data_IF_923369229996
#
_entry.id   IF_923369229996
#
_cell.length_a   1.000
_cell.length_b   1.000
_cell.length_c   1.000
_cell.angle_alpha   90.00
_cell.angle_beta   90.00
_cell.angle_gamma   90.00
#
_symmetry.space_group_name_H-M   'P 1'
#
loop_
_entity.id
_entity.type
_entity.pdbx_description
1 polymer ?
#
# COMPACT_ATOMS: atom_id res chain seq x y z
N UNK A 1 -5.96 46.60 1.20
CA UNK A 1 -4.87 47.21 0.32
C UNK A 1 -3.88 46.82 1.07
N UNK A 2 -3.04 46.24 0.09
CA UNK A 2 -1.61 45.58 0.38
C UNK A 2 -0.63 45.83 1.41
N UNK A 3 -0.30 44.35 1.44
CA UNK A 3 0.50 44.24 2.15
C UNK A 3 1.83 42.69 1.58
N UNK A 4 2.61 43.34 0.87
CA UNK A 4 3.56 41.69 0.22
C UNK A 4 4.29 40.70 1.53
N UNK A 5 4.70 39.87 1.37
CA UNK A 5 5.61 38.98 2.12
C UNK A 5 6.42 38.33 0.68
N UNK A 6 7.21 38.55 1.16
CA UNK A 6 8.46 37.29 -0.09
C UNK A 6 9.12 36.24 0.73
N UNK A 7 9.03 35.40 -0.43
CA UNK A 7 10.03 34.26 -0.47
C UNK A 7 11.01 33.98 0.22
N UNK A 8 11.31 32.66 0.84
CA UNK A 8 12.85 32.76 1.12
C UNK A 8 12.58 31.07 1.08
N UNK A 9 13.85 30.86 0.08
CA UNK A 9 14.14 29.46 -0.96
C UNK A 9 15.01 28.84 -0.44
N UNK A 10 14.95 27.87 -0.15
CA UNK A 10 16.03 26.67 0.50
C UNK A 10 16.93 26.38 -0.65
N UNK A 11 18.55 26.73 -0.71
CA UNK A 11 19.24 26.16 -1.29
C UNK A 11 19.70 24.80 -1.00
N UNK A 12 19.87 24.26 -2.25
CA UNK A 12 20.59 22.80 -1.99
C UNK A 12 22.16 23.43 -2.20
N UNK A 13 22.68 22.49 -0.99
CA UNK A 13 24.21 22.14 -0.87
C UNK A 13 24.50 20.97 -2.49
N UNK A 14 25.16 21.29 -2.82
CA UNK A 14 26.29 20.25 -3.78
C UNK A 14 27.53 20.01 -3.33
N UNK A 15 27.99 19.15 -3.62
CA UNK A 15 29.45 18.95 -2.93
C UNK A 15 29.68 18.61 -4.77
N UNK A 16 30.87 19.02 -4.50
CA UNK A 16 31.83 18.40 -5.95
C UNK A 16 32.97 17.68 -5.56
N UNK A 17 32.72 16.36 -5.86
CA UNK A 17 34.46 15.72 -5.28
C UNK A 17 35.11 16.23 -6.75
N UNK A 18 36.08 16.41 -6.22
CA UNK A 18 37.33 16.83 -6.88
C UNK A 18 38.08 15.36 -6.75
N UNK A 19 38.97 14.97 -7.25
CA UNK A 19 40.33 13.98 -8.03
C UNK A 19 41.21 14.39 -7.10
N UNK A 20 41.86 13.25 -6.75
CA UNK A 20 43.08 13.29 -5.47
C UNK A 20 44.58 13.20 -7.21
N UNK A 21 45.50 13.95 -6.80
CA UNK A 21 46.70 14.12 -7.23
C UNK A 21 47.86 13.76 -6.40
N UNK A 22 48.65 12.87 -6.08
CA UNK A 22 49.77 12.45 -5.22
C UNK A 22 51.24 13.22 -5.50
N UNK A 23 51.31 14.17 -4.55
CA UNK A 23 52.78 14.06 -3.72
C UNK A 23 53.02 15.87 -3.19
N UNK A 24 53.56 16.09 -1.89
CA UNK A 24 54.70 16.56 -1.22
C UNK A 24 54.41 16.60 -0.31
N UNK A 25 55.55 15.66 0.68
CA UNK A 25 55.70 15.96 2.19
C UNK A 25 56.33 17.45 2.34
N UNK A 26 55.75 17.88 3.87
CA UNK A 26 56.74 18.37 4.49
C UNK A 26 55.71 18.73 5.63
N UNK A 27 56.31 18.38 7.08
CA UNK A 27 56.38 18.38 8.24
C UNK A 27 55.99 19.70 9.39
N UNK A 28 54.62 19.67 10.04
CA UNK A 28 54.47 20.43 11.19
C UNK A 28 53.47 19.53 12.13
N UNK A 29 54.43 19.46 13.50
CA UNK A 29 53.51 18.89 14.32
C UNK A 29 52.72 20.18 14.96
N UNK A 30 51.42 19.82 15.00
CA UNK A 30 50.39 20.49 15.67
C UNK A 30 48.88 18.99 15.30
N UNK A 31 48.96 18.67 16.64
CA UNK A 31 47.87 17.53 16.78
C UNK A 31 46.73 18.29 17.26
N UNK A 32 46.00 19.74 16.14
CA UNK A 32 44.71 20.36 16.84
C UNK A 32 44.16 18.97 15.81
N UNK A 33 43.05 17.80 17.15
CA UNK A 33 42.10 17.54 16.49
C UNK A 33 40.86 18.12 15.92
N UNK A 34 40.82 17.99 14.92
CA UNK A 34 39.69 18.25 14.25
C UNK A 34 38.71 17.92 15.43
N UNK A 35 38.02 18.98 16.14
CA UNK A 35 36.61 18.26 16.96
C UNK A 35 35.86 18.47 15.89
N UNK A 36 35.40 17.57 15.91
CA UNK A 36 33.79 17.20 15.02
C UNK A 36 32.95 18.55 15.68
N UNK A 37 32.72 19.20 14.91
CA UNK A 37 32.28 20.42 15.16
C UNK A 37 30.79 20.96 15.31
N UNK A 38 30.04 19.90 15.26
CA UNK A 38 28.50 19.84 14.64
C UNK A 38 27.61 18.14 15.58
N UNK A 39 27.76 18.63 17.09
CA UNK A 39 26.58 17.98 17.66
C UNK A 39 25.12 17.63 17.05
N UNK A 40 24.50 16.72 16.75
CA UNK A 40 23.30 16.55 16.23
C UNK A 40 22.28 15.46 16.34
N UNK A 41 21.30 15.89 17.51
CA UNK A 41 20.30 14.25 17.23
C UNK A 41 19.49 14.67 16.18
N UNK A 42 19.73 13.16 14.86
CA UNK A 42 18.81 13.26 13.73
C UNK A 42 18.30 12.21 13.96
N UNK A 43 16.53 12.64 13.91
CA UNK A 43 15.30 11.41 14.63
C UNK A 43 14.74 10.66 12.94
N UNK A 44 14.90 9.54 12.97
CA UNK A 44 14.13 9.10 12.04
C UNK A 44 12.32 8.28 12.67
N UNK A 45 11.73 8.82 12.15
CA UNK A 45 9.66 8.21 12.62
C UNK A 45 9.86 7.14 11.68
N UNK A 46 9.14 6.37 11.92
CA UNK A 46 8.84 4.93 11.58
C UNK A 46 7.64 4.90 10.60
N UNK A 47 7.83 4.95 8.64
CA UNK A 47 7.01 4.50 8.05
C UNK A 47 6.32 3.09 8.72
N UNK A 48 5.65 2.91 9.33
CA UNK A 48 4.56 1.83 9.52
C UNK A 48 3.70 2.06 8.53
N UNK A 49 3.50 1.34 7.62
CA UNK A 49 1.68 1.12 7.12
C UNK A 49 0.75 0.72 8.36
N UNK A 50 1.15 -0.33 9.24
CA UNK A 50 -0.21 -0.77 9.98
C UNK A 50 -1.02 0.27 10.79
N UNK A 51 -1.88 0.32 10.71
CA UNK A 51 -3.22 0.57 11.35
C UNK A 51 -4.43 0.46 12.36
N UNK A 52 -3.98 -1.00 12.52
CA UNK A 52 -4.46 -1.70 13.33
C UNK A 52 -3.97 -2.27 14.12
N UNK A 53 -4.26 -2.30 15.66
CA UNK A 53 -3.31 -3.06 16.70
C UNK A 53 -3.89 -3.45 17.67
N UNK A 54 -3.44 -4.39 18.28
CA UNK A 54 -3.87 -5.09 19.77
C UNK A 54 -3.54 -4.38 20.78
N UNK A 55 -4.45 -3.99 21.37
CA UNK A 55 -4.13 -2.86 23.10
C UNK A 55 -3.33 -3.26 24.04
N UNK A 56 -3.11 -4.72 23.93
CA UNK A 56 -2.10 -5.48 24.80
C UNK A 56 -0.75 -5.53 24.27
N UNK A 57 -0.38 -5.31 22.47
CA UNK A 57 1.41 -5.30 22.07
C UNK A 57 1.82 -3.72 22.43
N UNK A 58 3.04 -4.98 22.51
CA UNK A 58 4.11 -3.91 24.08
C UNK A 58 5.17 -3.40 23.14
N UNK A 59 4.76 -3.24 21.75
CA UNK A 59 5.82 -2.53 20.70
C UNK A 59 4.76 -2.23 19.33
N UNK A 60 4.74 -1.29 19.48
CA UNK A 60 3.72 -0.58 18.27
C UNK A 60 4.55 0.25 17.54
N UNK A 61 5.50 0.94 17.44
CA UNK A 61 6.40 1.72 16.56
C UNK A 61 7.80 1.76 17.48
N UNK A 62 8.63 1.88 16.27
CA UNK A 62 10.06 2.31 16.52
C UNK A 62 10.22 3.32 15.78
N UNK A 63 11.14 4.80 16.73
CA UNK A 63 11.45 5.95 16.43
C UNK A 63 13.13 5.16 16.68
N UNK A 64 13.61 5.50 15.32
CA UNK A 64 15.58 4.97 14.89
C UNK A 64 15.71 6.99 15.32
N UNK A 65 16.87 7.31 16.13
CA UNK A 65 17.67 8.67 15.97
C UNK A 65 18.97 7.92 15.97
N UNK A 66 19.73 8.95 15.30
CA UNK A 66 21.36 9.05 14.79
C UNK A 66 21.89 10.40 15.63
N UNK A 67 23.01 9.93 16.51
CA UNK A 67 23.89 10.85 16.83
C UNK A 67 25.08 11.12 16.92
N UNK A 68 26.04 12.31 16.95
CA UNK A 68 27.48 12.31 16.83
C UNK A 68 28.04 12.29 18.38
N UNK A 69 28.66 11.16 18.93
CA UNK A 69 28.87 11.09 20.26
C UNK A 69 30.60 11.71 19.78
N UNK A 70 30.80 12.45 20.86
CA UNK A 70 31.92 13.06 21.27
C UNK A 70 32.86 12.05 22.04
N UNK A 71 31.86 10.88 23.18
CA UNK A 71 32.69 10.02 23.85
C UNK A 71 32.29 9.89 25.02
N UNK A 72 31.32 10.97 25.52
CA UNK A 72 30.55 11.62 26.78
C UNK A 72 28.85 11.89 27.08
N UNK A 73 28.28 11.57 26.07
CA UNK A 73 27.31 12.02 25.89
C UNK A 73 26.36 10.60 26.20
N UNK A 74 25.14 11.13 27.33
CA UNK A 74 24.27 10.29 27.56
C UNK A 74 23.19 11.11 26.96
N UNK A 75 22.40 9.57 26.40
CA UNK A 75 21.13 9.33 25.58
C UNK A 75 19.85 8.90 26.27
N UNK A 76 18.92 9.42 26.64
CA UNK A 76 17.69 9.30 27.38
C UNK A 76 16.51 9.23 27.05
N UNK A 77 15.45 8.74 27.54
CA UNK A 77 14.27 8.95 26.64
C UNK A 77 12.66 8.96 27.84
N UNK A 78 12.09 9.71 27.07
CA UNK A 78 10.98 9.76 28.08
C UNK A 78 9.71 9.66 27.55
N UNK A 79 9.11 8.88 28.13
CA UNK A 79 7.76 8.33 27.37
C UNK A 79 6.19 9.65 28.45
N UNK A 80 6.52 10.11 29.18
CA UNK A 80 5.84 11.01 29.74
C UNK A 80 6.04 12.07 30.06
N UNK A 81 6.60 12.79 28.96
CA UNK A 81 6.64 14.70 28.34
C UNK A 81 7.70 15.05 29.26
N UNK A 82 8.76 14.38 29.15
CA UNK A 82 9.61 14.69 29.91
C UNK A 82 9.69 14.81 31.78
N UNK A 83 8.45 14.40 32.32
CA UNK A 83 8.56 14.32 33.54
C UNK A 83 9.56 13.74 34.42
N UNK A 84 9.72 12.07 33.57
CA UNK A 84 11.10 11.32 33.79
C UNK A 84 11.69 10.54 32.47
N UNK A 85 13.00 10.22 33.25
CA UNK A 85 13.74 9.90 31.79
C UNK A 85 14.73 8.98 32.57
N UNK A 86 14.69 7.71 31.98
CA UNK A 86 15.13 6.29 31.70
C UNK A 86 16.37 6.47 30.12
N UNK A 87 17.01 5.37 30.59
CA UNK A 87 17.56 4.56 29.37
C UNK A 87 16.65 4.45 28.25
N UNK A 88 16.59 4.63 26.61
CA UNK A 88 15.79 4.45 25.80
C UNK A 88 15.93 2.90 25.02
N UNK A 89 14.70 2.28 24.50
CA UNK A 89 14.88 1.22 24.34
C UNK A 89 15.96 0.48 23.60
N UNK A 90 16.98 1.32 23.13
CA UNK A 90 17.89 1.05 22.47
C UNK A 90 18.92 2.33 22.65
N UNK A 91 20.36 1.94 22.51
CA UNK A 91 21.53 3.31 22.18
C UNK A 91 20.57 4.00 20.88
N UNK A 92 20.29 3.86 20.09
CA UNK A 92 19.44 4.25 18.61
C UNK A 92 17.90 4.35 18.33
N UNK A 93 17.18 3.59 19.43
CA UNK A 93 15.84 3.33 19.31
C UNK A 93 15.15 4.00 20.40
N UNK A 94 13.48 4.43 20.60
CA UNK A 94 12.90 4.82 21.03
C UNK A 94 11.58 3.51 20.77
N UNK A 95 11.06 2.18 21.22
CA UNK A 95 9.74 1.93 21.22
C UNK A 95 8.66 2.66 21.98
N UNK A 96 7.73 3.12 21.49
CA UNK A 96 6.24 3.43 22.39
C UNK A 96 5.35 2.29 22.19
N UNK A 97 4.24 2.12 23.06
CA UNK A 97 3.42 1.52 23.30
C UNK A 97 1.76 1.68 23.20
N UNK A 98 0.74 1.12 23.26
CA UNK A 98 -0.31 1.44 23.11
C UNK A 98 -1.10 2.52 24.03
N UNK A 99 -0.30 2.02 25.36
CA UNK A 99 -0.59 3.28 26.26
C UNK A 99 -0.09 4.35 26.39
N UNK A 100 0.96 5.12 26.03
CA UNK A 100 1.75 6.17 25.84
C UNK A 100 1.59 6.84 24.06
N UNK A 101 0.34 6.16 23.59
CA UNK A 101 0.35 6.66 22.19
C UNK A 101 -0.20 8.25 21.86
N UNK A 102 -0.81 9.00 23.46
CA UNK A 102 -1.26 9.96 23.19
C UNK A 102 -0.31 10.97 24.38
N UNK A 103 0.68 10.42 24.95
CA UNK A 103 1.47 10.90 25.61
C UNK A 103 2.56 11.61 24.59
N UNK A 104 3.20 12.73 25.13
CA UNK A 104 4.28 13.31 24.89
C UNK A 104 5.51 12.50 24.85
N UNK A 105 6.07 12.79 24.06
CA UNK A 105 7.89 12.03 24.48
C UNK A 105 9.05 12.72 23.89
N UNK A 106 9.65 12.40 25.03
CA UNK A 106 11.18 13.13 24.69
C UNK A 106 12.24 12.30 24.67
N UNK A 107 13.10 12.87 23.31
CA UNK A 107 14.24 12.02 23.57
C UNK A 107 15.36 13.17 23.97
N UNK A 108 16.28 12.83 24.75
CA UNK A 108 17.51 13.89 25.37
C UNK A 108 18.57 13.05 25.38
N UNK A 109 19.47 13.87 24.78
CA UNK A 109 21.02 13.82 24.42
C UNK A 109 21.51 15.16 25.08
N UNK A 110 22.37 14.59 26.18
CA UNK A 110 23.19 15.12 27.43
C UNK A 110 24.66 15.06 27.51
N UNK A 111 25.47 15.97 27.05
CA UNK A 111 27.53 15.80 27.19
C UNK A 111 27.59 16.64 28.29
N UNK A 112 28.51 16.58 28.86
CA UNK A 112 29.18 17.57 30.17
C UNK A 112 29.37 18.82 29.21
N UNK A 113 30.34 18.65 27.97
CA UNK A 113 30.43 19.92 27.23
C UNK A 113 29.91 20.21 25.95
N UNK A 114 28.66 20.11 25.66
CA UNK A 114 28.01 20.32 24.82
C UNK A 114 26.26 20.67 25.47
N UNK A 115 25.72 21.95 24.93
CA UNK A 115 24.28 21.93 24.95
C UNK A 115 23.41 20.44 24.76
N UNK A 116 22.66 20.84 25.96
CA UNK A 116 21.30 19.48 25.65
C UNK A 116 20.79 19.70 24.51
N UNK A 117 20.52 18.51 23.56
CA UNK A 117 19.86 18.29 22.79
C UNK A 117 18.60 17.99 22.60
N UNK A 118 17.21 17.96 22.96
CA UNK A 118 15.92 17.58 22.57
C UNK A 118 14.96 17.58 21.62
N UNK A 119 14.43 16.03 21.60
CA UNK A 119 13.29 15.83 20.16
C UNK A 119 12.29 15.66 20.95
N UNK A 120 11.00 16.53 20.53
CA UNK A 120 9.69 16.22 21.48
C UNK A 120 8.53 15.78 20.20
N UNK A 121 7.99 14.37 20.50
CA UNK A 121 6.70 14.41 19.60
C UNK A 121 5.55 13.56 20.45
N UNK A 122 4.52 13.71 20.05
CA UNK A 122 3.25 13.16 20.39
C UNK A 122 2.87 11.96 19.22
N UNK A 123 2.98 10.81 19.24
CA UNK A 123 2.58 9.57 18.65
C UNK A 123 1.08 9.99 17.93
N UNK A 124 -0.18 10.16 18.52
CA UNK A 124 -1.06 10.80 18.28
C UNK A 124 -1.51 11.67 17.15
N UNK A 125 -0.37 12.38 17.12
CA UNK A 125 -0.24 14.10 16.39
C UNK A 125 0.28 13.47 15.31
N UNK A 126 1.51 12.48 15.09
CA UNK A 126 2.45 11.85 13.99
C UNK A 126 1.47 11.07 13.31
N UNK A 127 0.55 10.09 13.96
CA UNK A 127 -0.18 9.08 13.43
C UNK A 127 -1.68 8.70 13.54
N UNK A 128 -2.24 9.60 13.59
CA UNK A 128 -3.99 10.14 13.95
C UNK A 128 -4.47 9.15 13.14
N UNK A 129 -4.56 8.26 12.80
CA UNK A 129 -5.36 7.56 12.11
C UNK A 129 -4.90 5.53 12.97
N UNK A 130 -4.08 5.80 13.60
CA UNK A 130 -4.18 4.41 14.82
C UNK A 130 -5.32 3.99 15.31
N UNK A 131 -5.44 2.62 15.09
CA UNK A 131 -6.75 2.03 15.91
C UNK A 131 -6.29 0.96 16.74
N UNK A 132 -6.62 1.30 18.12
CA UNK A 132 -6.47 -0.17 19.21
C UNK A 132 -7.48 -0.72 19.37
N UNK A 133 -7.23 -2.33 19.58
CA UNK A 133 -8.38 -3.23 19.21
C UNK A 133 -7.74 -3.62 20.84
N UNK A 134 -9.34 -4.20 21.12
CA UNK A 134 -8.90 -5.37 22.60
C UNK A 134 -9.82 -6.66 22.23
N UNK A 135 -9.03 -7.32 22.40
CA UNK A 135 -9.21 -9.17 21.73
C UNK A 135 -10.69 -9.31 23.09
N UNK A 136 -11.92 -9.83 22.29
CA UNK A 136 -12.65 -10.39 22.98
C UNK A 136 -12.51 -12.10 23.16
N UNK A 137 -11.70 -12.50 22.35
CA UNK A 137 -11.63 -13.80 21.88
C UNK A 137 -10.38 -14.22 21.67
N UNK A 138 -9.58 -14.82 22.15
CA UNK A 138 -8.01 -15.67 21.51
C UNK A 138 -8.21 -16.92 21.20
N UNK A 139 -7.93 -17.17 19.98
CA UNK A 139 -7.83 -18.31 19.48
C UNK A 139 -6.08 -18.88 19.65
N UNK A 140 -5.89 -20.01 20.59
CA UNK A 140 -4.19 -20.51 20.31
C UNK A 140 -4.25 -21.46 19.58
N UNK A 141 -5.09 -22.49 19.40
CA UNK A 141 -4.79 -23.16 18.54
C UNK A 141 -5.07 -23.64 17.25
N UNK A 142 -4.69 -24.17 15.88
CA UNK A 142 -5.62 -24.78 14.75
C UNK A 142 -6.75 -24.98 15.14
N UNK A 143 -7.93 -24.67 14.46
CA UNK A 143 -8.99 -25.27 14.74
C UNK A 143 -9.93 -24.91 13.45
N UNK A 144 -10.68 -25.90 13.03
CA UNK A 144 -11.41 -25.99 11.61
C UNK A 144 -12.98 -24.72 11.99
N UNK A 145 -12.87 -24.44 10.65
CA UNK A 145 -13.77 -23.20 11.06
C UNK A 145 -15.35 -23.41 11.16
N UNK A 146 -15.48 -24.47 11.04
CA UNK A 146 -16.82 -24.55 11.77
C UNK A 146 -17.12 -24.63 13.17
N UNK A 147 -16.11 -25.19 14.18
CA UNK A 147 -15.86 -24.86 15.01
C UNK A 147 -15.13 -23.13 15.73
N UNK A 148 -14.49 -22.30 14.81
CA UNK A 148 -14.24 -21.29 14.50
C UNK A 148 -15.38 -20.07 14.66
N UNK A 149 -16.35 -20.54 13.67
CA UNK A 149 -17.34 -20.05 13.51
C UNK A 149 -18.76 -20.09 14.76
N UNK A 150 -18.95 -21.49 15.45
CA UNK A 150 -19.29 -21.66 16.60
C UNK A 150 -19.31 -21.28 17.15
N UNK A 151 -17.91 -21.20 18.21
CA UNK A 151 -17.10 -20.38 19.12
C UNK A 151 -16.63 -19.16 19.38
N UNK A 152 -16.38 -18.43 18.15
CA UNK A 152 -15.72 -17.21 18.07
C UNK A 152 -16.44 -16.31 17.87
N UNK A 153 -17.19 -16.32 15.91
CA UNK A 153 -17.50 -15.55 15.09
C UNK A 153 -18.97 -15.26 15.37
N UNK A 154 -19.77 -15.73 16.41
CA UNK A 154 -21.50 -16.07 16.66
C UNK A 154 -21.42 -14.61 16.86
N UNK A 155 -21.23 -13.78 17.59
CA UNK A 155 -21.55 -12.15 17.78
C UNK A 155 -20.39 -11.31 17.02
N UNK A 156 -20.77 -9.96 16.96
CA UNK A 156 -20.29 -8.71 17.23
C UNK A 156 -18.86 -8.94 18.22
N UNK A 157 -17.66 -8.93 17.38
CA UNK A 157 -16.54 -8.99 18.29
C UNK A 157 -14.92 -9.04 17.72
N UNK A 158 -13.87 -9.03 18.00
CA UNK A 158 -12.90 -8.99 17.88
C UNK A 158 -12.34 -9.99 18.33
N UNK A 159 -11.64 -11.03 17.58
CA UNK A 159 -11.02 -12.28 17.68
C UNK A 159 -9.62 -12.45 17.22
N UNK A 160 -8.67 -12.54 18.14
CA UNK A 160 -7.30 -12.10 18.06
C UNK A 160 -6.75 -14.00 17.46
N UNK A 161 -6.04 -13.99 16.50
CA UNK A 161 -5.13 -15.21 16.49
C UNK A 161 -4.09 -15.23 17.07
N UNK A 162 -3.61 -16.01 17.68
CA UNK A 162 -2.27 -16.61 18.46
C UNK A 162 -1.39 -16.75 17.22
N UNK A 163 0.20 -16.46 17.99
CA UNK A 163 0.86 -16.87 16.65
C UNK A 163 1.24 -18.21 16.01
N UNK A 164 1.28 -18.42 14.87
CA UNK A 164 1.35 -19.83 14.03
C UNK A 164 -0.15 -20.73 14.12
N UNK A 165 -1.30 -19.59 14.43
CA UNK A 165 -2.83 -20.03 14.14
C UNK A 165 -3.14 -19.89 12.95
N UNK A 166 -3.86 -21.46 12.74
CA UNK A 166 -4.38 -21.67 11.06
C UNK A 166 -5.47 -22.25 11.10
N UNK A 167 -6.86 -21.33 10.80
CA UNK A 167 -8.53 -21.50 10.30
C UNK A 167 -8.24 -22.24 9.75
N UNK A 168 -8.52 -23.42 9.47
CA UNK A 168 -8.38 -24.34 8.57
C UNK A 168 -10.43 -24.58 8.03
N UNK A 169 -10.54 -24.44 6.70
CA UNK A 169 -11.75 -25.44 6.24
C UNK A 169 -11.39 -26.78 5.34
N UNK A 170 -10.37 -27.46 6.00
CA UNK A 170 -9.85 -28.47 4.24
C UNK A 170 -10.94 -29.61 4.87
N UNK A 171 -11.63 -29.79 3.14
CA UNK A 171 -12.23 -31.52 3.85
C UNK A 171 -13.71 -31.16 4.04
N UNK A 172 -14.48 -29.71 3.91
CA UNK A 172 -16.00 -28.86 4.09
C UNK A 172 -16.04 -28.87 2.91
N UNK A 173 -17.30 -29.40 2.09
CA UNK A 173 -17.60 -28.87 0.88
C UNK A 173 -18.31 -27.52 1.35
N UNK A 174 -18.39 -26.73 2.43
CA UNK A 174 -18.86 -25.63 2.95
C UNK A 174 -18.29 -24.63 3.18
N UNK A 175 -18.76 -23.09 2.54
CA UNK A 175 -18.50 -21.99 2.62
C UNK A 175 -17.75 -21.64 3.43
N UNK A 176 -16.50 -20.94 3.64
CA UNK A 176 -16.57 -20.16 4.70
C UNK A 176 -17.58 -18.74 4.83
N UNK A 177 -18.50 -18.64 5.95
CA UNK A 177 -19.30 -17.31 5.97
C UNK A 177 -19.17 -17.27 7.74
N UNK A 178 -19.22 -15.93 7.72
CA UNK A 178 -19.09 -15.04 9.34
C UNK A 178 -21.05 -14.72 9.09
N UNK A 179 -21.04 -15.88 10.85
CA UNK A 179 -22.70 -15.62 11.60
C UNK A 179 -23.19 -14.50 11.42
N UNK A 180 -21.88 -13.27 11.90
CA UNK A 180 -22.46 -11.98 12.61
C UNK A 180 -21.72 -11.20 11.87
N UNK A 181 -22.16 -9.37 11.76
CA UNK A 181 -21.65 -8.42 11.64
C UNK A 181 -20.65 -8.01 12.65
N UNK A 182 -20.18 -6.92 11.70
CA UNK A 182 -19.19 -6.36 12.75
C UNK A 182 -18.06 -7.73 13.17
N UNK A 183 -17.55 -8.75 12.75
CA UNK A 183 -16.26 -9.26 13.07
C UNK A 183 -15.16 -8.64 12.47
N UNK A 184 -14.07 -8.53 13.43
CA UNK A 184 -12.93 -8.32 13.50
C UNK A 184 -12.15 -9.54 13.46
N UNK A 185 -11.22 -10.04 12.46
CA UNK A 185 -9.83 -11.01 12.95
C UNK A 185 -9.05 -10.41 12.89
N UNK A 186 -7.42 -10.82 13.89
CA UNK A 186 -6.58 -9.39 13.70
C UNK A 186 -5.28 -10.73 14.47
N UNK A 187 -4.58 -10.87 13.73
CA UNK A 187 -3.35 -11.40 14.61
C UNK A 187 -2.26 -10.26 14.72
N UNK A 188 -1.76 -9.90 15.85
CA UNK A 188 -0.36 -9.17 16.20
C UNK A 188 0.71 -8.82 15.73
N UNK A 189 1.10 -7.71 15.39
CA UNK A 189 2.18 -7.28 14.53
C UNK A 189 3.66 -8.07 14.95
N UNK A 190 4.35 -8.50 14.11
CA UNK A 190 5.27 -9.42 13.98
C UNK A 190 4.19 -10.98 14.23
N UNK A 191 3.62 -11.37 14.53
CA UNK A 191 2.88 -12.64 14.50
C UNK A 191 2.45 -13.10 12.92
N UNK A 192 2.28 -14.37 12.96
CA UNK A 192 1.36 -14.89 11.77
C UNK A 192 0.38 -15.53 12.40
N UNK A 193 -0.51 -15.54 11.50
CA UNK A 193 -1.54 -16.04 11.55
C UNK A 193 -2.79 -16.26 10.34
N UNK A 194 -3.29 -17.48 10.08
CA UNK A 194 -3.99 -17.71 8.30
C UNK A 194 -5.23 -18.19 8.32
N UNK A 195 -5.99 -18.34 7.27
CA UNK A 195 -7.00 -18.41 7.46
C UNK A 195 -7.11 -19.57 5.87
N UNK A 196 -7.12 -20.81 5.95
CA UNK A 196 -6.89 -21.81 4.40
C UNK A 196 -7.93 -22.66 4.06
N UNK A 197 -7.81 -22.53 2.78
CA UNK A 197 -9.66 -23.50 2.62
C UNK A 197 -8.82 -24.09 1.38
N UNK A 198 -9.19 -25.14 1.30
CA UNK A 198 -8.89 -26.06 -0.27
C UNK A 198 -10.37 -26.90 -0.39
N UNK A 199 -11.00 -26.78 -1.55
CA UNK A 199 -12.15 -27.12 -2.03
C UNK A 199 -11.59 -27.97 -3.03
N UNK A 200 -12.24 -29.11 -2.50
CA UNK A 200 -11.83 -30.40 -3.42
C UNK A 200 -13.14 -30.46 -4.20
N UNK A 201 -13.30 -29.66 -5.39
CA UNK A 201 -14.21 -30.78 -6.18
C UNK A 201 -14.50 -29.98 -7.60
N UNK A 202 -14.32 -30.40 -8.57
CA UNK A 202 -15.17 -30.60 -9.64
C UNK A 202 -15.96 -29.09 -10.84
N UNK A 203 -15.35 -28.81 -11.58
CA UNK A 203 -15.76 -28.25 -13.14
C UNK A 203 -16.64 -26.98 -12.82
N UNK A 204 -17.35 -26.89 -11.94
CA UNK A 204 -18.29 -25.74 -12.30
C UNK A 204 -17.65 -24.00 -12.12
N UNK A 205 -17.79 -23.82 -13.24
CA UNK A 205 -16.89 -22.30 -13.19
C UNK A 205 -17.71 -21.17 -12.41
N UNK A 206 -18.36 -20.92 -12.05
CA UNK A 206 -19.22 -19.80 -12.00
C UNK A 206 -20.14 -19.65 -10.42
N UNK A 207 -19.68 -20.38 -9.34
CA UNK A 207 -20.84 -19.75 -7.94
C UNK A 207 -20.18 -19.90 -6.69
N UNK A 208 -18.88 -21.12 -6.35
CA UNK A 208 -18.50 -20.93 -5.17
C UNK A 208 -17.45 -20.32 -4.66
N UNK A 209 -17.69 -19.49 -3.97
CA UNK A 209 -17.10 -18.80 -2.87
C UNK A 209 -16.68 -19.50 -2.43
N UNK A 210 -15.19 -18.96 -1.81
CA UNK A 210 -14.71 -20.27 -0.44
C UNK A 210 -14.50 -19.39 1.03
N UNK A 211 -14.18 -17.94 0.77
CA UNK A 211 -15.11 -16.75 1.90
C UNK A 211 -16.32 -15.95 1.61
N UNK A 212 -17.53 -16.38 1.96
CA UNK A 212 -18.47 -15.60 1.71
C UNK A 212 -18.78 -14.73 2.48
N UNK A 213 -18.65 -13.19 2.81
CA UNK A 213 -19.22 -12.09 3.68
C UNK A 213 -20.54 -12.24 2.92
N UNK A 214 -21.35 -12.80 3.89
CA UNK A 214 -23.16 -12.43 3.78
C UNK A 214 -23.23 -11.07 5.00
N UNK A 215 -22.50 -10.76 5.77
CA UNK A 215 -22.43 -9.71 7.24
C UNK A 215 -21.96 -8.41 6.88
N UNK A 216 -22.51 -7.51 7.16
CA UNK A 216 -21.37 -6.27 7.53
C UNK A 216 -20.51 -6.06 8.25
N UNK A 217 -19.61 -5.34 7.72
CA UNK A 217 -18.21 -4.95 9.17
C UNK A 217 -17.24 -5.67 9.47
N UNK A 218 -16.74 -6.68 8.55
CA UNK A 218 -16.09 -7.83 9.08
C UNK A 218 -14.88 -7.03 8.17
N UNK A 219 -13.95 -7.48 9.63
CA UNK A 219 -12.76 -6.79 9.08
C UNK A 219 -11.59 -8.24 9.04
N UNK A 220 -10.48 -8.00 8.34
CA UNK A 220 -9.07 -9.30 7.96
C UNK A 220 -8.16 -8.33 8.12
N UNK A 221 -7.36 -8.58 9.81
CA UNK A 221 -6.30 -7.72 9.80
C UNK A 221 -4.96 -8.47 9.42
N UNK A 222 -3.60 -8.52 9.38
CA UNK A 222 -2.54 -9.36 9.83
C UNK A 222 -2.54 -10.81 8.99
N UNK A 223 -3.66 -11.05 8.45
CA UNK A 223 -3.73 -12.60 8.05
C UNK A 223 -2.98 -13.23 6.96
N UNK A 224 -2.73 -14.02 6.63
CA UNK A 224 -2.30 -14.98 5.65
C UNK A 224 -3.84 -15.70 4.81
N UNK A 225 -3.83 -15.59 3.86
CA UNK A 225 -5.38 -16.22 3.27
C UNK A 225 -5.05 -16.58 1.93
N UNK A 226 -5.12 -18.13 2.22
CA UNK A 226 -4.84 -19.02 1.30
C UNK A 226 -6.48 -19.19 0.78
N UNK A 227 -6.00 -19.80 -0.79
CA UNK A 227 -7.39 -20.14 -1.32
C UNK A 227 -6.90 -20.72 -2.33
N UNK A 228 -7.74 -22.42 -2.58
CA UNK A 228 -6.85 -22.95 -3.30
C UNK A 228 -8.24 -23.82 -3.98
N UNK A 229 -8.11 -24.14 -5.74
CA UNK A 229 -9.19 -24.33 -5.81
C UNK A 229 -10.01 -23.78 -6.86
N UNK A 230 -11.35 -24.28 -7.72
CA UNK A 230 -11.71 -23.24 -8.76
C UNK A 230 -12.90 -22.59 -8.19
N UNK A 231 -13.12 -21.46 -8.34
CA UNK A 231 -13.85 -20.37 -8.22
C UNK A 231 -13.11 -19.01 -7.31
N UNK A 232 -14.31 -18.48 -6.61
CA UNK A 232 -13.87 -16.97 -6.13
C UNK A 232 -13.09 -17.38 -4.61
N UNK A 233 -12.08 -16.54 -3.81
CA UNK A 233 -11.44 -16.86 -3.03
C UNK A 233 -12.31 -16.06 -1.88
N UNK A 234 -13.00 -14.96 -2.17
CA UNK A 234 -13.60 -13.93 -1.16
C UNK A 234 -14.65 -13.18 -2.15
N UNK A 235 -16.14 -13.37 -1.70
CA UNK A 235 -17.58 -12.59 -2.20
C UNK A 235 -18.27 -12.25 -1.74
N UNK A 236 -18.78 -10.83 -1.52
CA UNK A 236 -19.49 -10.12 -0.58
C UNK A 236 -20.93 -9.91 -1.57
N UNK A 237 -22.08 -10.00 -1.38
CA UNK A 237 -23.49 -10.35 -1.53
C UNK A 237 -24.23 -8.79 -1.41
N UNK A 238 -23.23 -7.71 -1.08
CA UNK A 238 -23.54 -6.29 -0.82
C UNK A 238 -23.50 -5.61 0.50
N UNK A 239 -22.38 -6.10 1.01
CA UNK A 239 -21.90 -6.10 2.66
C UNK A 239 -20.44 -4.94 2.55
N UNK A 240 -20.83 -4.40 3.63
CA UNK A 240 -19.06 -3.61 3.77
C UNK A 240 -18.28 -4.80 4.67
N UNK A 241 -16.64 -4.39 3.93
CA UNK A 241 -15.37 -5.57 4.33
C UNK A 241 -14.07 -4.66 4.29
N UNK A 242 -13.41 -5.21 5.15
CA UNK A 242 -12.36 -4.62 4.90
C UNK A 242 -11.56 -5.62 4.89
N UNK A 243 -9.86 -5.54 4.58
CA UNK A 243 -9.10 -6.47 4.55
C UNK A 243 -7.68 -5.53 4.35
N UNK A 244 -6.71 -5.47 5.42
CA UNK A 244 -5.80 -4.77 5.74
C UNK A 244 -4.46 -5.80 6.58
N UNK A 245 -3.58 -4.96 6.09
CA UNK A 245 -2.15 -5.65 5.91
C UNK A 245 -2.13 -7.27 6.24
N UNK A 246 -2.98 -7.45 5.13
CA UNK A 246 -3.25 -9.29 4.79
C UNK A 246 -2.42 -9.59 3.56
N UNK A 247 -2.43 -10.52 3.19
CA UNK A 247 -2.15 -11.47 2.01
C UNK A 247 -2.79 -12.72 2.31
N UNK A 248 -3.59 -12.25 0.47
CA UNK A 248 -4.23 -12.97 0.02
C UNK A 248 -3.77 -13.42 -1.16
N UNK A 249 -3.24 -15.16 -1.17
CA UNK A 249 -3.09 -15.88 -2.45
C UNK A 249 -4.39 -16.81 -2.85
N UNK A 250 -4.85 -16.82 -3.95
CA UNK A 250 -5.84 -17.73 -4.84
C UNK A 250 -5.14 -18.02 -5.90
N UNK A 251 -5.09 -19.70 -5.77
CA UNK A 251 -4.84 -20.56 -6.77
C UNK A 251 -5.61 -21.88 -7.33
N UNK A 252 -5.88 -20.86 -8.71
CA UNK A 252 -6.78 -22.16 -9.31
C UNK A 252 -7.51 -20.99 -10.68
N UNK A 253 -8.78 -21.50 -11.32
CA UNK A 253 -9.49 -21.42 -12.24
C UNK A 253 -10.45 -20.11 -11.67
N UNK A 254 -10.33 -19.53 -10.84
CA UNK A 254 -11.35 -18.16 -10.62
C UNK A 254 -11.05 -17.13 -10.54
N UNK A 255 -11.44 -15.94 -9.79
CA UNK A 255 -10.83 -14.85 -9.08
C UNK A 255 -10.55 -14.27 -7.46
N UNK A 256 -9.92 -13.49 -7.30
CA UNK A 256 -9.45 -13.59 -6.06
C UNK A 256 -10.79 -13.13 -4.89
N UNK A 257 -11.14 -11.66 -5.13
CA UNK A 257 -12.55 -10.99 -5.12
C UNK A 257 -13.41 -11.04 -5.90
N UNK A 258 -15.06 -11.51 -5.44
CA UNK A 258 -16.29 -10.98 -6.27
C UNK A 258 -16.92 -10.05 -5.39
N UNK A 259 -17.57 -8.91 -6.04
CA UNK A 259 -17.65 -8.04 -4.99
C UNK A 259 -18.67 -7.48 -5.41
N UNK A 260 -19.95 -7.26 -4.94
CA UNK A 260 -21.01 -6.28 -5.07
C UNK A 260 -21.73 -5.28 -4.05
N UNK A 261 -20.83 -5.30 -3.44
CA UNK A 261 -20.42 -4.55 -1.53
C UNK A 261 -18.95 -3.19 -2.03
N UNK A 262 -19.21 -2.68 -0.27
CA UNK A 262 -18.14 -2.02 -0.45
C UNK A 262 -16.47 -2.60 0.45
N UNK A 263 -15.46 -2.50 -0.43
CA UNK A 263 -14.73 -2.73 0.21
C UNK A 263 -13.21 -1.80 0.68
N UNK A 264 -13.04 -1.78 1.47
CA UNK A 264 -11.61 -1.48 1.69
C UNK A 264 -10.48 -2.11 2.02
N UNK A 265 -9.55 -2.05 1.04
CA UNK A 265 -8.29 -2.94 0.64
C UNK A 265 -6.69 -2.10 1.49
N UNK A 266 -6.53 -2.29 2.28
CA UNK A 266 -5.06 -1.39 2.93
C UNK A 266 -3.83 -2.25 3.01
N UNK A 267 -2.87 -1.36 2.32
CA UNK A 267 -1.57 -2.26 2.68
C UNK A 267 -1.72 -3.58 2.78
N UNK A 268 -2.20 -4.32 1.72
CA UNK A 268 -1.91 -5.69 1.24
C UNK A 268 -1.97 -6.32 0.11
N UNK A 269 -1.35 -7.75 -0.07
CA UNK A 269 -1.25 -7.86 -1.00
C UNK A 269 -2.30 -8.97 -1.91
N UNK A 270 -2.54 -8.95 -2.98
CA UNK A 270 -3.50 -9.64 -3.86
C UNK A 270 -2.97 -10.47 -4.65
N UNK A 271 -2.95 -11.61 -4.60
CA UNK A 271 -2.01 -12.45 -5.38
C UNK A 271 -2.53 -13.54 -6.24
N UNK A 272 -3.07 -13.50 -7.62
CA UNK A 272 -3.77 -14.74 -7.92
C UNK A 272 -2.87 -15.35 -8.69
N UNK A 273 -2.51 -16.68 -8.59
CA UNK A 273 -1.74 -17.86 -9.33
C UNK A 273 -1.89 -18.51 -9.93
N UNK A 274 -3.44 -18.67 -10.41
CA UNK A 274 -4.26 -20.03 -11.27
C UNK A 274 -4.40 -19.27 -12.38
N UNK A 275 -4.73 -19.69 -14.02
CA UNK A 275 -5.47 -19.52 -14.59
C UNK A 275 -6.76 -19.37 -14.69
N UNK A 276 -6.96 -17.82 -15.01
CA UNK A 276 -8.43 -17.23 -14.92
C UNK A 276 -8.61 -15.73 -14.99
N UNK A 277 -9.67 -15.68 -14.47
CA UNK A 277 -10.02 -14.34 -15.19
C UNK A 277 -9.49 -12.82 -14.71
N UNK A 278 -9.64 -12.64 -13.09
CA UNK A 278 -9.04 -10.92 -12.72
C UNK A 278 -8.92 -11.27 -11.08
N UNK A 279 -8.01 -10.25 -10.67
CA UNK A 279 -7.82 -10.67 -9.06
C UNK A 279 -8.90 -10.27 -8.37
N UNK A 280 -9.17 -9.04 -8.78
CA UNK A 280 -9.99 -8.39 -8.05
C UNK A 280 -11.59 -8.22 -9.21
N UNK A 281 -12.81 -8.57 -9.03
CA UNK A 281 -13.90 -8.15 -10.39
C UNK A 281 -14.96 -7.47 -9.42
N UNK A 282 -15.07 -6.03 -9.94
CA UNK A 282 -16.67 -5.47 -8.84
C UNK A 282 -17.82 -5.04 -10.21
N UNK A 283 -18.65 -5.27 -9.29
CA UNK A 283 -20.07 -4.93 -10.01
C UNK A 283 -20.26 -3.55 -9.96
N UNK A 284 -21.40 -3.53 -9.25
CA UNK A 284 -21.99 -2.25 -8.53
C UNK A 284 -20.87 -1.94 -7.69
N UNK A 285 -20.29 -2.90 -6.66
CA UNK A 285 -19.50 -2.26 -5.25
C UNK A 285 -18.44 -1.41 -5.55
N UNK A 286 -17.98 -0.85 -4.75
CA UNK A 286 -16.91 0.03 -4.42
C UNK A 286 -15.62 -0.32 -3.40
N UNK A 287 -14.81 -0.03 -4.21
CA UNK A 287 -13.04 -0.63 -3.83
C UNK A 287 -12.69 0.73 -3.44
N UNK A 288 -12.42 0.78 -2.25
CA UNK A 288 -11.57 1.68 -1.73
C UNK A 288 -10.09 0.81 -1.63
N UNK A 289 -8.98 1.21 -2.15
CA UNK A 289 -7.44 0.03 -2.52
C UNK A 289 -6.18 1.46 -2.26
N UNK A 290 -5.59 1.17 -1.04
CA UNK A 290 -4.43 1.87 -0.79
C UNK A 290 -3.01 1.36 -0.48
N UNK A 291 -2.15 1.69 -0.68
CA UNK A 291 -1.04 1.35 -0.35
C UNK A 291 -0.78 -0.61 -0.62
N UNK A 292 -1.19 -0.59 -1.54
CA UNK A 292 -1.79 -2.05 -1.69
C UNK A 292 -1.03 -3.01 -2.85
N UNK A 293 -0.87 -4.46 -3.65
CA UNK A 293 0.01 -4.56 -3.89
C UNK A 293 -1.17 -5.91 -4.92
N UNK A 294 -1.89 -5.68 -6.05
CA UNK A 294 -2.49 -6.29 -6.77
C UNK A 294 -1.99 -7.26 -7.89
N UNK A 295 -2.10 -8.26 -8.04
CA UNK A 295 -1.30 -9.07 -9.35
C UNK A 295 -2.05 -10.38 -9.72
N UNK A 296 -2.40 -10.37 -10.68
CA UNK A 296 -2.82 -11.54 -11.97
C UNK A 296 -2.17 -12.20 -12.80
N UNK A 297 -2.04 -13.41 -12.75
CA UNK A 297 -1.16 -14.48 -13.73
C UNK A 297 -2.08 -14.12 -14.92
N UNK A 298 -3.17 -13.67 -15.13
CA UNK A 298 -3.77 -14.77 -16.26
C UNK A 298 -4.79 -13.52 -16.60
N UNK A 299 -5.35 -12.24 -16.05
CA UNK A 299 -6.13 -11.31 -16.80
C UNK A 299 -5.74 -10.08 -16.10
N UNK A 300 -7.00 -8.96 -15.95
CA UNK A 300 -6.08 -7.83 -14.98
C UNK A 300 -5.97 -8.09 -13.79
N UNK A 301 -6.02 -7.42 -13.21
CA UNK A 301 -5.35 -6.89 -11.73
C UNK A 301 -6.53 -6.44 -11.30
N UNK A 302 -7.12 -5.47 -11.67
CA UNK A 302 -8.55 -5.19 -11.43
C UNK A 302 -9.10 -5.22 -12.26
N UNK A 303 -10.69 -5.29 -12.42
CA UNK A 303 -11.80 -5.66 -13.21
C UNK A 303 -13.32 -4.86 -12.35
N UNK A 304 -13.81 -4.05 -13.22
CA UNK A 304 -15.08 -3.29 -12.84
C UNK A 304 -16.07 -2.72 -13.68
N UNK A 305 -17.59 -2.98 -13.53
CA UNK A 305 -18.37 -2.42 -14.15
C UNK A 305 -19.26 -1.77 -13.60
N UNK A 306 -19.07 -0.87 -12.78
CA UNK A 306 -20.03 0.16 -12.31
C UNK A 306 -19.26 0.66 -10.56
N UNK A 307 -20.22 1.24 -9.98
CA UNK A 307 -19.75 1.51 -8.29
C UNK A 307 -18.78 2.73 -8.62
N UNK A 308 -17.95 2.98 -7.74
CA UNK A 308 -17.19 3.75 -6.75
C UNK A 308 -15.41 3.20 -6.60
N UNK A 309 -14.45 3.52 -7.50
CA UNK A 309 -13.32 2.65 -7.42
C UNK A 309 -12.53 4.18 -7.09
N UNK A 310 -11.90 3.70 -6.00
CA UNK A 310 -10.47 4.76 -5.29
C UNK A 310 -9.43 4.31 -5.09
N UNK A 311 -8.35 4.45 -6.01
CA UNK A 311 -6.88 3.76 -6.06
C UNK A 311 -5.95 4.84 -5.76
N UNK A 312 -4.84 4.19 -4.48
CA UNK A 312 -4.02 5.57 -4.36
C UNK A 312 -3.03 4.71 -3.58
N UNK A 313 -2.03 5.13 -4.37
CA UNK A 313 -0.43 4.94 -3.68
C UNK A 313 -0.11 2.97 -3.70
N UNK A 314 -0.84 2.35 -4.68
CA UNK A 314 -1.02 1.10 -5.02
C UNK A 314 -0.60 0.48 -6.47
N UNK A 315 0.53 -0.54 -6.13
CA UNK A 315 0.74 -1.26 -7.47
C UNK A 315 -0.26 -2.36 -8.02
N UNK A 316 -0.65 -2.41 -9.30
CA UNK A 316 -1.15 -3.33 -10.42
C UNK A 316 -0.49 -3.67 -10.57
N UNK A 317 -0.63 -5.03 -11.16
CA UNK A 317 0.50 -6.05 -12.13
C UNK A 317 -0.92 -7.02 -12.99
N UNK A 318 -0.90 -7.32 -14.10
CA UNK A 318 -1.16 -8.53 -15.18
C UNK A 318 0.10 -8.90 -15.74
N UNK A 319 0.05 -10.44 -15.69
CA UNK A 319 0.94 -10.63 -16.40
C UNK A 319 0.63 -11.10 -17.58
N UNK A 320 -0.91 -11.02 -18.25
CA UNK A 320 -2.05 -11.29 -19.31
C UNK A 320 -1.15 -10.90 -20.76
N UNK A 321 -1.84 -11.45 -21.95
CA UNK A 321 -1.10 -10.61 -22.90
C UNK A 321 -2.15 -10.00 -23.82
N UNK A 322 -3.32 -10.46 -23.62
CA UNK A 322 -4.88 -9.96 -23.96
C UNK A 322 -5.72 -9.08 -23.53
N UNK A 323 -5.45 -8.42 -22.21
CA UNK A 323 -6.24 -7.39 -21.48
C UNK A 323 -5.55 -6.93 -20.64
N UNK A 324 -5.89 -5.46 -20.25
CA UNK A 324 -5.53 -4.53 -19.42
C UNK A 324 -5.49 -4.68 -18.23
N UNK A 325 -4.14 -3.96 -17.48
CA UNK A 325 -4.11 -4.26 -16.31
C UNK A 325 -5.17 -3.77 -14.77
N UNK A 326 -5.85 -2.88 -15.66
CA UNK A 326 -6.83 -2.59 -14.90
C UNK A 326 -7.62 -2.10 -15.91
N UNK A 327 -8.79 -2.75 -15.65
CA UNK A 327 -10.36 -1.84 -16.67
C UNK A 327 -11.79 -1.67 -15.75
N UNK A 328 -12.13 0.15 -16.31
CA UNK A 328 -13.51 -0.08 -15.87
C UNK A 328 -14.50 0.16 -17.02
N UNK A 329 -15.70 0.20 -16.34
CA UNK A 329 -16.48 -0.70 -17.67
C UNK A 329 -17.74 0.14 -16.98
N UNK A 330 -18.82 0.78 -18.11
CA UNK A 330 -20.33 1.11 -17.94
C UNK A 330 -20.53 1.28 -16.52
N UNK A 331 -20.44 2.44 -16.61
CA UNK A 331 -20.88 3.46 -15.12
C UNK A 331 -20.02 3.46 -14.37
N UNK A 332 -18.93 3.06 -14.15
CA UNK A 332 -17.89 3.14 -13.29
C UNK A 332 -17.40 4.59 -12.53
N UNK A 333 -16.98 5.13 -11.56
CA UNK A 333 -16.61 6.16 -11.35
C UNK A 333 -15.12 6.20 -10.57
N UNK A 334 -14.00 6.19 -10.94
CA UNK A 334 -12.94 5.81 -10.68
C UNK A 334 -12.27 7.27 -10.06
N UNK A 335 -10.86 7.24 -9.40
CA UNK A 335 -10.11 8.08 -8.99
C UNK A 335 -8.98 7.28 -8.63
N UNK A 336 -7.43 7.66 -9.34
CA UNK A 336 -6.76 6.75 -9.73
C UNK A 336 -5.35 8.11 -9.21
N UNK A 337 -4.84 7.84 -7.55
CA UNK A 337 -3.77 8.78 -6.97
C UNK A 337 -2.52 7.89 -7.07
N UNK A 338 -1.44 8.50 -7.67
CA UNK A 338 -0.08 7.98 -7.48
C UNK A 338 0.29 6.43 -7.12
N UNK A 339 -0.33 5.97 -8.44
CA UNK A 339 -0.47 4.06 -8.30
C UNK A 339 0.59 3.65 -9.69
N UNK A 340 1.24 2.85 -9.29
CA UNK A 340 2.14 2.14 -10.47
C UNK A 340 1.14 0.88 -11.22
N UNK A 341 0.93 1.15 -12.52
CA UNK A 341 0.37 0.03 -13.15
C UNK A 341 1.61 -0.58 -14.10
N UNK A 342 1.57 -1.94 -13.69
CA UNK A 342 2.56 -2.97 -14.50
C UNK A 342 1.80 -3.57 -15.52
N UNK A 343 2.13 -3.67 -16.65
CA UNK A 343 1.51 -4.97 -17.96
C UNK A 343 2.52 -5.45 -18.11
N UNK A 344 2.82 -6.90 -17.57
CA UNK A 344 3.93 -7.74 -17.74
C UNK A 344 3.64 -8.49 -19.03
N UNK A 345 2.68 -8.17 -19.79
CA UNK A 345 2.00 -9.39 -20.45
C UNK A 345 1.69 -8.88 -22.07
N UNK A 346 2.05 -7.20 -22.07
CA UNK A 346 1.54 -6.39 -22.96
C UNK A 346 -0.35 -6.10 -23.38
N UNK A 347 -0.55 -6.60 -22.73
CA UNK A 347 -2.20 -6.38 -22.51
C UNK A 347 -2.36 -4.44 -22.97
N UNK A 348 -1.11 -4.15 -22.14
CA UNK A 348 -2.05 -2.51 -21.80
C UNK A 348 -2.02 -2.12 -20.57
N UNK A 349 -2.14 -1.31 -20.11
CA UNK A 349 -2.58 -0.59 -18.47
C UNK A 349 -3.81 -0.86 -18.30
N UNK A 350 -4.73 0.44 -18.75
CA UNK A 350 -6.12 1.04 -18.18
C UNK A 350 -6.66 0.91 -19.68
N UNK A 351 -7.72 0.13 -19.41
CA UNK A 351 -9.03 0.20 -20.40
C UNK A 351 -10.43 0.98 -19.62
N UNK A 352 -11.15 1.84 -20.25
CA UNK A 352 -12.27 2.52 -20.16
C UNK A 352 -13.42 2.30 -20.86
N UNK A 353 -14.14 1.87 -20.47
CA UNK A 353 -15.56 1.60 -21.67
C UNK A 353 -16.48 2.13 -21.09
N UNK A 354 -17.28 2.78 -22.01
CA UNK A 354 -19.10 3.35 -22.04
C UNK A 354 -19.47 2.45 -22.42
N UNK A 355 -21.03 2.31 -21.45
CA UNK A 355 -22.07 1.91 -22.59
C UNK A 355 -23.13 2.79 -22.87
N UNK A 356 -23.94 2.51 -24.38
CA UNK A 356 -25.06 3.82 -24.22
C UNK A 356 -26.14 3.93 -23.18
N UNK A 357 -25.70 2.98 -22.27
CA UNK A 357 -27.16 3.85 -21.14
C UNK A 357 -26.25 4.65 -19.90
N UNK A 358 -24.74 4.14 -19.91
CA UNK A 358 -23.88 4.65 -18.34
C UNK A 358 -22.68 4.91 -18.61
N UNK A 359 -22.05 5.97 -18.06
CA UNK A 359 -20.82 7.03 -18.21
C UNK A 359 -19.78 6.34 -17.51
N UNK A 360 -18.61 5.89 -18.09
CA UNK A 360 -17.59 5.70 -16.74
C UNK A 360 -16.52 7.28 -16.68
N UNK A 361 -16.20 7.49 -15.71
CA UNK A 361 -15.41 8.00 -15.48
C UNK A 361 -14.14 7.99 -14.76
N UNK A 362 -13.14 8.49 -15.04
CA UNK A 362 -11.78 8.72 -13.99
C UNK A 362 -10.64 9.64 -13.82
N UNK A 363 -10.69 9.76 -12.58
CA UNK A 363 -9.86 10.87 -12.10
C UNK A 363 -8.34 10.20 -12.29
N UNK A 364 -7.43 10.68 -13.26
CA UNK A 364 -6.03 9.98 -12.92
C UNK A 364 -4.98 11.16 -12.82
N UNK A 365 -4.30 11.10 -11.50
CA UNK A 365 -3.31 11.54 -11.31
C UNK A 365 -1.94 11.14 -10.49
N UNK A 366 -0.57 11.40 -10.76
CA UNK A 366 0.42 10.97 -11.04
C UNK A 366 0.43 9.54 -10.68
N UNK A 367 -0.04 8.92 -11.52
CA UNK A 367 0.17 7.55 -11.38
C UNK A 367 1.61 6.88 -12.69
N UNK A 368 2.16 6.04 -12.08
CA UNK A 368 3.27 5.34 -12.80
C UNK A 368 2.94 3.88 -13.79
N UNK A 369 3.26 4.53 -15.55
CA UNK A 369 2.95 2.80 -16.27
C UNK A 369 3.83 2.02 -16.78
N UNK A 370 4.13 1.16 -16.15
CA UNK A 370 5.75 0.37 -16.70
C UNK A 370 5.05 -0.91 -17.34
N UNK A 371 6.03 -1.10 -18.49
CA UNK A 371 5.56 -2.06 -19.25
C UNK A 371 7.15 -3.62 -18.34
N UNK A 372 6.77 -4.78 -18.43
CA UNK A 372 7.58 -5.81 -17.58
C UNK A 372 8.77 -5.96 -18.59
N UNK A 373 9.47 -5.98 -18.26
CA UNK A 373 10.52 -7.29 -18.90
C UNK A 373 10.70 -8.29 -20.08
N UNK A 374 9.65 -8.78 -19.99
CA UNK A 374 9.67 -9.93 -20.80
C UNK A 374 8.94 -9.39 -22.17
N UNK A 375 8.03 -8.85 -21.58
CA UNK A 375 7.25 -8.43 -23.10
C UNK A 375 8.67 -7.30 -24.78
N UNK A 376 8.99 -8.17 -25.30
CA UNK A 376 9.17 -7.93 -26.72
C UNK A 376 7.59 -7.59 -27.16
N UNK A 377 6.91 -6.75 -27.27
CA UNK A 377 5.28 -6.46 -28.10
C UNK A 377 5.46 -6.24 -29.16
N UNK A 378 4.86 -7.01 -30.16
CA UNK A 378 4.78 -6.53 -31.37
C UNK A 378 4.02 -5.55 -30.99
N UNK A 379 4.30 -4.29 -30.87
CA UNK A 379 3.23 -2.88 -31.22
C UNK A 379 3.02 -2.62 -29.48
N UNK A 380 3.50 -2.67 -28.46
CA UNK A 380 3.28 -2.17 -26.73
C UNK A 380 2.66 -0.33 -27.16
N UNK A 381 0.95 -0.41 -27.02
CA UNK A 381 0.36 0.82 -27.22
C UNK A 381 0.47 1.44 -25.74
N UNK A 382 0.62 2.09 -25.75
CA UNK A 382 0.25 3.07 -24.38
C UNK A 382 -1.54 3.14 -24.61
N UNK A 383 -2.43 2.40 -24.33
CA UNK A 383 -3.89 2.69 -24.72
C UNK A 383 -4.73 3.11 -23.64
N UNK A 384 -5.19 4.44 -23.60
CA UNK A 384 -6.11 4.87 -22.93
C UNK A 384 -7.07 4.53 -23.86
N UNK A 385 -7.61 3.31 -24.13
CA UNK A 385 -8.90 2.98 -24.93
C UNK A 385 -10.25 3.78 -24.48
N UNK A 386 -10.58 4.43 -25.28
CA UNK A 386 -11.87 4.75 -25.10
C UNK A 386 -13.06 4.16 -26.12
N UNK A 387 -13.82 3.27 -25.21
CA UNK A 387 -15.28 2.51 -25.93
C UNK A 387 -15.61 3.16 -26.48
N UNK A 388 -16.49 2.86 -27.45
CA UNK A 388 -17.19 3.52 -29.08
C UNK A 388 -18.12 4.95 -28.16
N UNK A 389 -18.56 5.16 -27.26
CA UNK A 389 -19.40 6.11 -26.10
C UNK A 389 -18.30 7.04 -26.17
N UNK A 390 -17.21 7.15 -26.76
CA UNK A 390 -16.58 8.47 -25.77
C UNK A 390 -16.40 8.51 -23.96
N UNK A 391 -14.94 8.73 -23.51
CA UNK A 391 -14.31 8.82 -22.38
C UNK A 391 -13.87 9.73 -21.91
N UNK A 392 -14.10 10.14 -20.49
CA UNK A 392 -13.98 11.78 -20.25
C UNK A 392 -13.21 11.53 -19.52
N UNK A 393 -11.86 12.06 -19.70
CA UNK A 393 -10.84 11.91 -18.48
C UNK A 393 -11.01 13.21 -17.86
N UNK A 394 -11.23 13.09 -16.65
CA UNK A 394 -10.71 14.20 -15.65
C UNK A 394 -9.81 14.55 -15.37
N UNK A 395 -8.60 15.50 -15.85
CA UNK A 395 -7.92 16.43 -15.18
C UNK A 395 -7.89 17.09 -14.22
N UNK A 396 -7.59 16.97 -13.14
CA UNK A 396 -7.39 18.11 -12.19
C UNK A 396 -6.00 18.90 -12.59
N UNK A 397 -6.64 20.48 -12.31
CA UNK A 397 -5.56 20.67 -12.99
C UNK A 397 -4.13 21.85 -12.41
N UNK A 398 -3.45 20.62 -11.39
CA UNK A 398 -2.65 20.96 -10.71
C UNK A 398 -1.42 20.14 -11.00
N UNK A 399 -1.40 18.89 -10.69
CA UNK A 399 -0.47 17.83 -11.25
C UNK A 399 -0.55 16.79 -12.45
N UNK A 400 -0.05 17.59 -13.31
CA UNK A 400 -0.23 16.79 -14.56
C UNK A 400 0.24 15.67 -14.80
N UNK A 401 -0.45 14.79 -15.19
CA UNK A 401 -0.28 13.32 -15.65
C UNK A 401 0.87 13.40 -16.40
N UNK A 402 2.01 12.45 -15.82
CA UNK A 402 3.64 11.93 -16.65
C UNK A 402 3.70 10.77 -16.84
N UNK A 403 3.39 10.66 -18.30
CA UNK A 403 3.53 9.35 -19.12
C UNK A 403 4.96 9.61 -19.24
N UNK A 404 5.63 8.46 -18.63
CA UNK A 404 7.04 8.24 -18.49
C UNK A 404 7.31 7.35 -20.14
N UNK A 405 7.62 7.77 -21.23
CA UNK A 405 8.31 6.46 -22.03
C UNK A 405 9.95 6.37 -22.22
N UNK A 406 10.29 4.95 -22.11
CA UNK A 406 11.93 4.62 -21.92
C UNK A 406 12.45 4.26 -23.09
N UNK A 407 11.63 4.26 -23.92
CA UNK A 407 12.03 3.75 -25.26
C UNK A 407 11.86 4.43 -26.66
N UNK A 408 13.02 4.96 -27.16
CA UNK A 408 12.89 5.79 -28.27
C UNK A 408 12.81 5.49 -29.88
N UNK A 409 12.28 3.72 -29.47
CA UNK A 409 11.97 3.44 -30.90
C UNK A 409 10.36 3.00 -31.05
N UNK A 410 9.60 2.90 -30.24
CA UNK A 410 8.65 2.84 -30.05
C UNK A 410 7.55 4.22 -29.98
N UNK A 411 6.42 4.10 -31.16
CA UNK A 411 5.42 5.30 -31.49
C UNK A 411 4.24 5.60 -30.19
N UNK A 412 3.91 6.11 -29.44
CA UNK A 412 2.76 6.48 -28.71
C UNK A 412 1.53 6.72 -29.56
N UNK A 413 0.90 5.36 -29.86
CA UNK A 413 -0.12 5.71 -30.71
C UNK A 413 -1.79 5.76 -29.83
N UNK A 414 -1.52 6.54 -29.15
CA UNK A 414 -2.99 7.18 -28.33
C UNK A 414 -3.77 7.78 -29.30
N UNK A 415 -4.72 7.58 -28.36
CA UNK A 415 -6.53 7.70 -29.34
C UNK A 415 -6.33 9.70 -29.17
N UNK A 416 -6.37 9.72 -30.37
CA UNK A 416 -6.63 11.49 -30.79
C UNK A 416 -8.19 11.27 -30.83
N UNK A 417 -8.71 11.17 -29.57
CA UNK A 417 -10.69 11.90 -29.62
C UNK A 417 -10.80 13.07 -29.86
N UNK A 418 -11.23 13.67 -30.30
CA UNK A 418 -11.58 15.23 -30.50
C UNK A 418 -12.24 15.76 -29.35
N UNK A 419 -12.00 15.20 -28.34
CA UNK A 419 -12.76 15.41 -26.87
C UNK A 419 -12.00 15.66 -25.99
N UNK A 420 -10.60 15.14 -26.56
CA UNK A 420 -9.45 15.09 -25.47
C UNK A 420 -8.58 16.68 -24.99
N UNK A 421 -9.42 17.55 -24.34
CA UNK A 421 -8.93 18.90 -23.53
C UNK A 421 -8.43 19.22 -22.17
N UNK A 422 -6.90 18.82 -22.49
CA UNK A 422 -6.43 19.03 -21.53
C UNK A 422 -4.75 18.71 -20.97
N UNK A 423 -3.91 17.91 -21.22
CA UNK A 423 -2.88 17.49 -20.72
C UNK A 423 -1.34 17.53 -21.21
N UNK A 424 -0.60 17.60 -20.48
CA UNK A 424 0.75 18.12 -21.19
C UNK A 424 1.32 16.40 -21.13
N UNK A 425 2.13 16.37 -22.86
CA UNK A 425 2.25 15.33 -23.03
C UNK A 425 4.21 15.67 -22.87
N UNK A 426 4.78 14.83 -22.01
CA UNK A 426 6.33 15.14 -22.18
C UNK A 426 6.97 13.66 -22.89
N UNK A 427 7.15 13.77 -24.37
CA UNK A 427 7.65 13.07 -25.21
C UNK A 427 9.44 13.21 -24.82
N UNK A 428 10.06 12.77 -23.91
CA UNK A 428 11.55 12.80 -23.88
C UNK A 428 11.99 12.14 -25.16
N UNK A 429 12.49 13.31 -26.42
CA UNK A 429 12.92 12.96 -27.54
C UNK A 429 14.23 13.43 -27.09
N UNK A 430 15.22 11.99 -27.01
CA UNK A 430 16.61 12.19 -27.03
C UNK A 430 17.18 12.26 -28.09
N UNK A 431 17.17 13.15 -28.97
CA UNK A 431 17.68 13.79 -29.98
C UNK A 431 18.14 15.22 -29.92
N UNK A 432 18.68 16.19 -29.48
CA UNK A 432 19.69 17.13 -29.41
C UNK A 432 19.29 18.32 -28.32
N UNK A 433 20.27 18.71 -27.78
CA UNK A 433 20.04 19.34 -26.53
C UNK A 433 19.80 20.33 -26.49
N UNK A 434 18.58 20.78 -25.49
CA UNK A 434 17.63 21.49 -25.20
C UNK A 434 17.18 21.19 -24.07
N UNK A 435 16.89 21.65 -22.90
CA UNK A 435 16.91 20.53 -21.75
C UNK A 435 15.28 20.80 -21.74
N UNK A 436 15.39 19.37 -21.06
CA UNK A 436 13.74 18.75 -21.19
C UNK A 436 13.74 18.01 -19.53
N UNK A 437 12.97 18.32 -19.08
CA UNK A 437 12.90 17.74 -17.50
C UNK A 437 13.27 15.78 -17.37
N UNK A 438 13.77 15.17 -16.69
CA UNK A 438 14.09 14.40 -16.70
C UNK A 438 12.90 13.41 -15.83
N UNK A 439 12.93 12.59 -16.61
CA UNK A 439 11.72 11.50 -15.93
C UNK A 439 12.84 11.09 -14.57
N UNK A 440 12.44 10.86 -13.25
CA UNK A 440 13.07 10.72 -12.36
C UNK A 440 13.25 9.19 -11.90
#
# INVERSE_FOLDING_TARGET
MASVLAGASCGRLYIEETPLDPAATSSSTGTSASRVTAFSLAVTLPIASRIYYVSDETAVRTVTFNYNDPGDATLECSSDGGGSFSSCTSGTTLVWTTANYNQSHVIRLTSPTIATETYTFTPSTLFPGLTFLTCDVEVAANEDFNTFEATRVNASRTVCLSNGVTISNSGAQDRISFGANNITVIVREGQTGSIQTTRNTGTSTDDTAILLFTRTGIKLIGLTISAAGSGYAITSLSTTAGIYHSTLTASGSGQTIYGDGTYTIVNSTIQQTGTGFESIRGSTGSFTISGSTITSAAGPAFYSWGGTQVFSNSTFQSNTTTRTTVEFLDGTTATLNNNTLVDGGGGGHLYLSNSAAQTTTAEINGNTFKTGAAANPPGGTYSLKGGANGVRTLNSASNGNLFCHVDPARTFDGVKDANFSGGTFVTANQTNAGVIGLCP
#
